data_IF_945833810836
#
_entry.id   IF_945833810836
#
_cell.length_a   1.000
_cell.length_b   1.000
_cell.length_c   1.000
_cell.angle_alpha   90.00
_cell.angle_beta   90.00
_cell.angle_gamma   90.00
#
_symmetry.space_group_name_H-M   'P 1'
#
loop_
_entity.id
_entity.type
_entity.pdbx_description
1 polymer ?
#
# COMPACT_ATOMS: atom_id res chain seq x y z
N UNK A 1 34.80 10.34 4.41
CA UNK A 1 33.45 9.95 3.71
C UNK A 1 32.10 10.11 3.48
N UNK A 2 31.39 10.98 2.91
CA UNK A 2 30.37 11.44 2.73
C UNK A 2 29.26 10.73 2.61
N UNK A 3 27.93 10.77 3.87
CA UNK A 3 27.19 9.95 4.28
C UNK A 3 26.44 9.49 3.00
N UNK A 4 26.35 8.54 2.45
CA UNK A 4 25.49 8.18 1.43
C UNK A 4 23.99 8.70 1.42
N UNK A 5 23.47 9.58 0.14
CA UNK A 5 22.00 9.68 0.14
C UNK A 5 20.85 8.60 0.48
N UNK A 6 19.96 9.41 1.13
CA UNK A 6 19.23 8.55 2.06
C UNK A 6 17.96 8.40 1.17
N UNK A 7 17.70 9.05 -0.07
CA UNK A 7 16.61 9.12 -1.14
C UNK A 7 16.45 7.66 -1.86
N UNK A 8 17.80 7.18 -2.01
CA UNK A 8 17.71 5.98 -2.87
C UNK A 8 17.15 4.44 -1.71
N UNK A 9 17.71 4.90 -0.72
CA UNK A 9 17.05 3.82 -0.13
C UNK A 9 15.83 3.74 0.54
N UNK A 10 14.91 4.95 0.82
CA UNK A 10 13.90 4.99 0.75
C UNK A 10 12.87 4.58 -0.39
N UNK A 11 13.11 5.23 -1.35
CA UNK A 11 12.57 4.21 -2.67
C UNK A 11 12.68 2.63 -2.63
N UNK A 12 13.96 2.31 -2.40
CA UNK A 12 14.20 1.05 -3.06
C UNK A 12 13.33 0.00 -2.13
N UNK A 13 13.29 0.72 -0.99
CA UNK A 13 12.40 -0.36 0.46
C UNK A 13 10.49 0.11 -0.03
N UNK A 14 10.29 0.97 -0.64
CA UNK A 14 8.97 1.18 -1.24
C UNK A 14 8.59 -0.06 -2.24
N UNK A 15 8.86 -0.64 -3.31
CA UNK A 15 8.74 -1.85 -3.48
C UNK A 15 8.54 -2.95 -2.87
N UNK A 16 7.18 -3.32 -3.48
CA UNK A 16 6.80 -4.77 -3.13
C UNK A 16 7.40 -5.74 -3.05
N UNK A 17 8.81 -6.60 -2.57
CA UNK A 17 8.87 -7.58 -2.25
C UNK A 17 9.26 -8.63 -1.19
N UNK A 18 8.06 -8.60 -0.30
CA UNK A 18 8.11 -9.56 0.71
C UNK A 18 6.70 -10.31 0.44
N UNK A 19 6.87 -11.75 0.76
CA UNK A 19 6.04 -12.44 0.29
C UNK A 19 4.69 -12.21 0.86
N UNK A 20 4.65 -11.50 2.04
CA UNK A 20 3.44 -11.00 2.53
C UNK A 20 2.28 -9.85 1.62
N UNK A 21 3.36 -9.35 0.58
CA UNK A 21 2.90 -8.33 0.05
C UNK A 21 2.44 -9.40 -1.37
N UNK A 22 3.09 -9.73 -1.77
CA UNK A 22 2.38 -10.82 -3.11
C UNK A 22 1.24 -11.44 -2.79
N UNK A 23 1.01 -12.04 -1.24
CA UNK A 23 -0.04 -12.63 -0.60
C UNK A 23 -1.14 -11.14 -0.41
N UNK A 24 -1.32 -10.14 0.07
CA UNK A 24 -1.65 -9.22 -0.12
C UNK A 24 -2.07 -8.70 -1.86
N UNK A 25 -1.16 -8.94 -2.70
CA UNK A 25 -1.74 -8.50 -4.43
C UNK A 25 -2.60 -9.57 -4.51
N UNK A 26 -1.94 -10.76 -4.42
CA UNK A 26 -2.72 -12.21 -4.94
C UNK A 26 -4.66 -12.08 -4.48
N UNK A 27 -4.33 -11.89 -3.18
CA UNK A 27 -6.13 -11.63 -2.27
C UNK A 27 -6.63 -10.48 -3.11
N UNK A 28 -6.17 -9.29 -2.96
CA UNK A 28 -6.75 -8.18 -3.34
C UNK A 28 -6.95 -8.56 -4.57
N UNK A 29 -6.40 -9.22 -5.97
CA UNK A 29 -6.08 -9.61 -7.14
C UNK A 29 -6.99 -10.23 -7.67
N UNK A 30 -7.51 -11.25 -6.59
CA UNK A 30 -8.41 -12.59 -6.90
C UNK A 30 -10.09 -11.61 -6.73
N UNK A 31 -9.96 -10.91 -5.58
CA UNK A 31 -11.46 -10.11 -5.34
C UNK A 31 -11.64 -8.71 -6.65
N UNK A 32 -10.44 -8.17 -6.97
CA UNK A 32 -10.32 -7.68 -8.72
C UNK A 32 -11.09 -8.33 -9.32
N UNK A 33 -10.10 -9.21 -9.54
CA UNK A 33 -10.56 -10.50 -11.10
C UNK A 33 -11.88 -10.65 -10.70
N UNK A 34 -12.65 -11.31 -9.87
CA UNK A 34 -14.11 -11.44 -9.51
C UNK A 34 -14.75 -10.37 -10.03
N UNK A 35 -14.81 -9.57 -9.56
CA UNK A 35 -15.56 -8.12 -10.02
C UNK A 35 -15.49 -7.55 -11.40
N UNK A 36 -14.05 -8.16 -12.31
CA UNK A 36 -14.01 -7.40 -13.44
C UNK A 36 -15.02 -8.49 -14.43
N UNK A 37 -15.15 -10.00 -13.78
CA UNK A 37 -15.75 -11.26 -14.28
C UNK A 37 -17.08 -11.09 -14.34
N UNK A 38 -17.46 -10.58 -13.45
CA UNK A 38 -19.22 -11.06 -12.75
C UNK A 38 -19.99 -10.06 -13.62
N UNK A 39 -19.49 -9.35 -14.04
CA UNK A 39 -20.65 -8.26 -14.76
C UNK A 39 -20.94 -9.01 -16.21
N UNK A 40 -20.30 -10.23 -16.44
CA UNK A 40 -20.69 -10.99 -17.67
C UNK A 40 -22.31 -11.81 -17.17
N UNK A 41 -22.40 -11.83 -15.32
CA UNK A 41 -23.77 -12.69 -14.90
C UNK A 41 -24.81 -11.90 -14.84
N UNK A 42 -25.76 -12.25 -14.83
CA UNK A 42 -26.92 -11.66 -14.98
C UNK A 42 -27.55 -10.61 -13.63
N UNK A 43 -27.12 -9.32 -13.96
CA UNK A 43 -27.68 -8.02 -13.33
C UNK A 43 -28.59 -8.32 -11.81
N UNK A 44 -28.53 -8.91 -10.83
CA UNK A 44 -29.30 -8.75 -9.64
C UNK A 44 -27.65 -8.39 -8.62
N UNK A 45 -26.92 -8.65 -8.57
CA UNK A 45 -25.74 -8.06 -7.30
C UNK A 45 -24.65 -6.85 -8.08
N UNK A 46 -24.91 -6.12 -8.93
CA UNK A 46 -24.35 -4.98 -9.69
C UNK A 46 -23.29 -4.78 -9.09
N UNK A 47 -23.43 -3.85 -7.84
CA UNK A 47 -22.82 -3.14 -7.05
C UNK A 47 -21.94 -3.91 -6.02
N UNK A 48 -20.59 -4.77 -6.62
CA UNK A 48 -19.69 -5.34 -5.98
C UNK A 48 -18.21 -4.32 -5.68
N UNK A 49 -18.20 -2.85 -6.22
CA UNK A 49 -17.05 -2.16 -5.72
C UNK A 49 -16.78 -1.96 -4.15
N UNK A 50 -18.03 -2.14 -3.36
CA UNK A 50 -18.03 -2.00 -1.91
C UNK A 50 -17.13 -3.35 -1.19
N UNK A 51 -17.09 -4.69 -1.87
CA UNK A 51 -16.35 -5.50 -1.37
C UNK A 51 -14.80 -5.06 -1.25
N UNK A 52 -13.83 -4.38 -2.58
CA UNK A 52 -12.95 -3.87 -2.59
C UNK A 52 -12.62 -3.40 -1.35
N UNK A 53 -13.28 -1.97 -0.72
CA UNK A 53 -13.34 -1.50 0.43
C UNK A 53 -13.13 -1.92 1.63
N UNK A 54 -13.82 -3.30 1.52
CA UNK A 54 -14.19 -4.20 2.89
C UNK A 54 -12.82 -5.34 2.79
N UNK A 55 -11.82 -4.85 1.60
CA UNK A 55 -10.91 -6.10 1.48
C UNK A 55 -9.68 -5.58 1.20
N UNK A 56 -9.46 -4.05 1.07
CA UNK A 56 -8.43 -3.41 0.69
C UNK A 56 -8.03 -3.65 2.15
N UNK A 57 -8.29 -2.98 3.44
CA UNK A 57 -7.77 -1.82 4.41
C UNK A 57 -7.83 -3.53 5.34
N UNK A 58 -8.04 -4.96 5.59
CA UNK A 58 -7.89 -5.54 6.27
C UNK A 58 -6.29 -5.95 6.00
N UNK A 59 -6.40 -6.75 4.48
CA UNK A 59 -5.29 -7.25 3.61
C UNK A 59 -3.89 -6.34 3.63
N UNK A 60 -4.18 -4.76 3.48
CA UNK A 60 -3.01 -3.91 4.03
C UNK A 60 -2.46 -3.77 5.12
N UNK A 61 -3.46 -4.22 6.45
CA UNK A 61 -2.73 -3.78 7.86
C UNK A 61 -2.29 -5.02 8.03
N UNK A 62 -2.63 -6.27 7.68
CA UNK A 62 -2.30 -7.56 7.90
C UNK A 62 -0.85 -7.90 7.31
N UNK A 63 -0.50 -7.56 5.89
CA UNK A 63 0.80 -7.42 5.25
C UNK A 63 1.87 -7.01 5.85
N UNK A 64 1.15 -5.33 6.10
CA UNK A 64 2.04 -4.44 7.00
C UNK A 64 2.35 -5.21 8.28
N UNK A 65 2.04 -5.52 8.94
CA UNK A 65 1.91 -6.42 10.62
C UNK A 65 2.64 -7.62 10.55
N UNK A 66 2.61 -8.57 9.83
CA UNK A 66 3.46 -9.43 9.00
C UNK A 66 4.53 -9.31 9.57
N UNK A 67 5.23 -8.63 8.95
CA UNK A 67 6.82 -8.23 8.42
C UNK A 67 6.85 -7.35 9.55
N UNK A 68 7.26 -7.14 10.41
CA UNK A 68 7.24 -5.98 11.49
C UNK A 68 8.50 -6.34 12.24
N UNK A 69 9.03 -7.60 12.29
CA UNK A 69 10.36 -7.66 13.02
C UNK A 69 11.61 -7.50 12.44
N UNK A 70 11.31 -7.93 11.02
CA UNK A 70 12.17 -7.47 9.45
C UNK A 70 12.62 -5.65 9.45
N UNK A 71 10.88 -5.06 9.06
CA UNK A 71 11.34 -3.69 9.34
C UNK A 71 11.82 -2.92 10.13
N UNK A 72 11.43 -2.94 11.50
CA UNK A 72 11.83 -2.73 12.87
C UNK A 72 13.69 -2.46 12.27
N UNK A 73 14.43 -3.52 11.88
CA UNK A 73 16.24 -3.36 11.80
C UNK A 73 16.08 -2.57 10.57
N UNK A 74 15.43 -2.38 9.48
CA UNK A 74 15.61 -1.73 8.59
C UNK A 74 15.78 0.00 9.04
N UNK A 75 14.32 0.17 9.76
CA UNK A 75 14.03 0.91 9.99
C UNK A 75 14.98 1.83 11.15
N UNK A 76 15.43 0.97 12.11
CA UNK A 76 16.32 1.84 13.06
C UNK A 76 18.13 1.91 12.01
N UNK A 77 18.47 1.26 11.00
CA UNK A 77 19.43 1.28 10.20
C UNK A 77 18.98 2.76 9.58
N UNK A 78 17.96 2.82 8.77
CA UNK A 78 17.23 4.30 8.24
C UNK A 78 17.73 5.48 8.89
N UNK A 79 17.19 5.40 10.21
CA UNK A 79 17.04 6.01 11.18
C UNK A 79 18.75 6.41 11.58
N UNK A 80 19.75 5.44 11.92
CA UNK A 80 20.97 5.74 11.44
C UNK A 80 21.66 6.27 10.52
N UNK A 81 21.51 6.21 9.67
CA UNK A 81 21.99 7.19 8.20
C UNK A 81 21.28 8.69 8.22
N UNK A 82 20.96 8.77 9.07
CA UNK A 82 20.20 10.06 9.03
C UNK A 82 18.90 10.25 8.97
N UNK A 83 17.73 8.83 8.50
CA UNK A 83 16.44 9.66 8.12
C UNK A 83 15.68 9.84 9.08
N UNK A 84 14.35 10.24 8.92
CA UNK A 84 12.96 10.64 9.70
C UNK A 84 12.01 10.08 10.05
N UNK A 85 11.19 10.11 11.00
CA UNK A 85 10.08 9.33 10.81
C UNK A 85 9.13 9.28 9.82
N UNK A 86 9.10 10.69 9.30
CA UNK A 86 8.06 10.94 8.34
C UNK A 86 8.36 10.08 6.50
N UNK A 87 9.43 10.09 6.59
CA UNK A 87 10.13 9.31 5.37
C UNK A 87 9.83 7.85 5.36
N UNK A 88 10.21 7.32 6.64
CA UNK A 88 9.31 5.99 7.52
C UNK A 88 8.01 5.67 6.34
N UNK A 89 7.28 6.48 6.89
CA UNK A 89 5.68 6.77 6.91
C UNK A 89 5.71 7.11 5.47
N UNK A 90 5.78 8.25 4.97
CA UNK A 90 6.05 7.58 3.56
C UNK A 90 6.56 6.79 2.49
N UNK A 91 7.55 6.14 3.28
CA UNK A 91 8.33 4.82 2.14
C UNK A 91 6.49 3.43 2.67
N UNK A 92 5.78 3.39 3.43
CA UNK A 92 5.20 2.48 3.96
C UNK A 92 3.84 2.84 2.92
N UNK A 93 3.71 4.12 2.54
CA UNK A 93 2.47 4.49 2.20
C UNK A 93 2.87 4.37 0.27
N UNK A 94 3.70 4.70 0.17
CA UNK A 94 4.00 4.44 -1.21
C UNK A 94 4.12 2.62 -1.91
N UNK A 95 4.58 2.02 -0.72
CA UNK A 95 4.24 0.32 -0.64
C UNK A 95 2.89 0.09 -1.04
N UNK A 96 2.08 0.77 -0.14
CA UNK A 96 0.85 0.48 -0.29
C UNK A 96 0.40 0.58 -1.19
N UNK A 97 0.01 1.75 -1.73
CA UNK A 97 -0.56 2.15 -2.85
C UNK A 97 0.11 1.45 -4.08
N UNK A 98 1.06 1.00 -4.48
CA UNK A 98 1.56 0.28 -5.43
C UNK A 98 0.94 -1.12 -5.35
N UNK A 99 0.84 -2.05 -4.21
CA UNK A 99 0.09 -2.69 -3.63
C UNK A 99 -1.08 -2.38 -4.37
N UNK A 100 -2.19 -1.82 -3.71
CA UNK A 100 -3.29 -1.99 -4.46
C UNK A 100 -3.32 -0.95 -5.62
N UNK A 101 -2.99 -0.40 -6.35
CA UNK A 101 -2.95 -0.12 -7.79
C UNK A 101 -2.59 -1.24 -8.91
N UNK A 102 -1.47 -2.33 -8.22
CA UNK A 102 -1.36 -3.51 -8.63
C UNK A 102 -2.52 -4.42 -8.98
N UNK A 103 -3.00 -4.87 -7.38
CA UNK A 103 -4.12 -5.13 -7.35
C UNK A 103 -5.44 -5.48 -8.27
N UNK A 104 -5.98 -4.17 -8.01
CA UNK A 104 -6.90 -3.28 -8.72
C UNK A 104 -6.55 -2.76 -9.97
N UNK A 105 -5.33 -3.35 -10.70
CA UNK A 105 -5.23 -3.11 -12.05
C UNK A 105 -6.04 -3.52 -13.62
N UNK A 106 -7.18 -4.48 -12.89
CA UNK A 106 -7.83 -5.18 -14.13
C UNK A 106 -8.97 -4.69 -13.74
N UNK A 107 -9.59 -3.91 -12.62
CA UNK A 107 -10.87 -3.50 -12.60
C UNK A 107 -10.54 -1.91 -13.69
N UNK A 108 -9.48 -1.53 -13.48
CA UNK A 108 -9.23 0.04 -13.97
C UNK A 108 -8.83 -0.22 -15.35
N UNK A 109 -8.22 -1.04 -15.82
CA UNK A 109 -8.12 -1.53 -17.30
C UNK A 109 -9.29 -1.83 -18.11
N UNK A 110 -10.34 -2.75 -17.06
CA UNK A 110 -12.09 -3.03 -17.78
C UNK A 110 -12.50 -1.91 -17.90
N UNK A 111 -12.62 -0.70 -16.77
CA UNK A 111 -13.34 0.37 -16.84
C UNK A 111 -12.69 1.22 -17.59
N UNK A 112 -11.66 1.68 -18.33
CA UNK A 112 -10.36 2.29 -19.26
C UNK A 112 -11.57 1.29 -21.20
N UNK A 113 -11.47 0.19 -21.08
CA UNK A 113 -12.39 -0.48 -22.02
C UNK A 113 -13.98 -0.20 -22.54
N UNK A 114 -14.41 -0.04 -21.47
CA UNK A 114 -15.60 0.16 -21.17
C UNK A 114 -16.60 1.75 -21.23
N UNK A 115 -15.18 2.83 -21.51
CA UNK A 115 -15.38 4.17 -22.41
C UNK A 115 -16.07 4.79 -20.70
N UNK A 116 -15.79 3.95 -19.07
CA UNK A 116 -16.06 5.20 -18.24
C UNK A 116 -15.90 6.81 -18.03
N UNK A 117 -16.25 7.38 -17.81
CA UNK A 117 -16.20 9.14 -17.48
C UNK A 117 -14.51 8.87 -17.62
N UNK A 118 -13.46 9.92 -17.81
CA UNK A 118 -12.51 9.95 -17.30
C UNK A 118 -12.20 10.04 -15.88
N UNK A 119 -13.21 10.91 -15.45
CA UNK A 119 -13.60 11.73 -14.03
C UNK A 119 -13.48 10.44 -13.34
N UNK A 120 -14.34 9.64 -13.24
CA UNK A 120 -14.74 8.38 -12.79
C UNK A 120 -13.41 6.95 -12.26
N UNK A 121 -12.88 7.32 -13.29
CA UNK A 121 -11.24 6.46 -13.30
C UNK A 121 -10.63 7.24 -12.50
N UNK A 122 -10.39 8.40 -12.39
CA UNK A 122 -9.29 8.97 -11.60
C UNK A 122 -9.75 9.18 -10.38
N UNK A 123 -11.46 9.02 -9.87
CA UNK A 123 -11.41 9.01 -8.49
C UNK A 123 -11.21 8.07 -8.03
N UNK A 124 -11.57 6.90 -8.92
CA UNK A 124 -11.25 5.26 -8.14
C UNK A 124 -9.92 5.31 -7.88
N UNK A 125 -9.01 5.17 -8.89
CA UNK A 125 -7.58 5.78 -8.82
C UNK A 125 -7.09 5.93 -7.36
N UNK A 126 -7.60 7.73 -7.02
CA UNK A 126 -7.45 8.24 -5.94
C UNK A 126 -7.67 7.45 -5.05
N UNK A 127 -8.95 6.81 -4.98
CA UNK A 127 -9.42 6.00 -3.40
C UNK A 127 -8.81 4.78 -3.03
N UNK A 128 -8.04 4.28 -4.33
CA UNK A 128 -7.35 3.42 -3.99
C UNK A 128 -5.75 3.36 -3.82
N UNK A 129 -5.37 4.87 -3.82
CA UNK A 129 -4.10 5.24 -3.67
C UNK A 129 -4.52 5.23 -2.03
N UNK A 130 -5.13 6.05 -1.56
CA UNK A 130 -5.39 6.41 -0.89
C UNK A 130 -5.58 5.30 0.50
N UNK A 131 -7.05 5.06 0.75
CA UNK A 131 -6.66 3.78 0.98
C UNK A 131 -6.01 2.61 1.31
N UNK A 132 -4.45 2.15 0.23
CA UNK A 132 -3.60 1.03 -0.14
C UNK A 132 -2.62 1.52 1.18
N UNK A 133 -2.55 3.08 0.69
CA UNK A 133 -1.39 3.46 1.63
C UNK A 133 -1.37 4.12 2.87
N UNK A 134 -2.60 4.71 3.33
CA UNK A 134 -3.07 4.80 4.86
C UNK A 134 -3.03 3.44 5.42
N UNK A 135 -3.76 2.66 4.86
CA UNK A 135 -4.25 0.99 6.10
C UNK A 135 -2.49 0.23 6.04
N UNK A 136 -1.97 0.51 4.90
CA UNK A 136 -0.03 -0.44 5.30
C UNK A 136 0.75 0.70 5.53
N UNK A 137 0.45 2.11 5.62
CA UNK A 137 1.00 2.77 6.41
C UNK A 137 0.83 2.60 8.43
N UNK A 138 -0.55 1.67 8.53
CA UNK A 138 -1.18 2.09 9.66
C UNK A 138 -0.24 1.71 10.74
N UNK A 139 0.21 0.44 10.86
CA UNK A 139 1.24 -0.15 11.82
C UNK A 139 2.69 0.67 12.17
N UNK A 140 3.34 1.71 11.20
CA UNK A 140 4.37 2.82 11.29
C UNK A 140 3.60 3.89 12.57
N UNK A 141 2.74 4.37 12.16
CA UNK A 141 1.97 5.28 12.93
C UNK A 141 1.35 4.91 14.07
N UNK A 142 1.02 3.69 14.56
CA UNK A 142 1.36 2.96 15.68
C UNK A 142 2.17 3.39 16.63
N UNK A 143 3.62 3.19 15.80
CA UNK A 143 4.98 3.47 16.53
C UNK A 143 5.42 4.68 16.51
N UNK A 144 4.41 5.63 16.78
CA UNK A 144 5.03 6.68 17.12
C UNK A 144 6.04 7.34 18.34
N UNK A 145 5.67 6.70 19.78
CA UNK A 145 6.39 6.52 20.60
C UNK A 145 8.17 5.67 20.78
N UNK A 146 8.15 5.05 19.79
CA UNK A 146 9.34 4.31 19.22
C UNK A 146 10.67 5.00 18.33
N UNK A 147 9.85 5.67 17.70
CA UNK A 147 9.94 7.10 16.51
C UNK A 147 10.51 8.04 17.10
N UNK A 148 9.75 8.44 18.26
CA UNK A 148 9.76 9.76 18.68
C UNK A 148 11.49 9.52 19.64
N UNK A 149 11.20 8.31 20.24
CA UNK A 149 12.44 8.51 20.99
C UNK A 149 13.59 8.04 20.12
N UNK A 150 13.48 7.23 19.15
CA UNK A 150 15.02 7.33 18.27
C UNK A 150 15.03 8.76 17.74
N UNK A 151 14.24 9.62 17.65
CA UNK A 151 14.89 11.33 16.51
C UNK A 151 15.40 11.85 17.39
N UNK A 152 14.68 11.79 18.48
CA UNK A 152 14.99 12.46 20.19
C UNK A 152 16.63 12.04 20.63
N UNK A 153 17.08 11.01 20.41
CA UNK A 153 18.60 10.41 20.94
C UNK A 153 19.22 10.21 19.61
N UNK A 154 19.20 11.24 18.69
CA UNK A 154 19.99 11.02 17.04
C UNK A 154 21.27 11.78 17.90
N UNK A 155 21.03 12.92 18.38
CA UNK A 155 22.17 13.71 18.61
C UNK A 155 23.88 13.44 19.27
#
# INVERSE_FOLDING_TARGET
MEKPSWSPIVLSGAIPREATDLLAILVMGIVALEASIATISPSLFNSRPWLSLLVVPPTCALASISTTTRKTREELALFAYGGSSWQILLRYFIRGAIIALVAFSPIIFRGFLTATSIPELILTGVILLLAGGLFYSLPSLRRIRSSSFVENYKS
#
